data_IF_410417398618
#
_entry.id   IF_410417398618
#
_cell.length_a   1.000
_cell.length_b   1.000
_cell.length_c   1.000
_cell.angle_alpha   90.00
_cell.angle_beta   90.00
_cell.angle_gamma   90.00
#
_symmetry.space_group_name_H-M   'P 1'
#
loop_
_entity.id
_entity.type
_entity.pdbx_description
1 polymer ?
#
# COMPACT_ATOMS: atom_id res chain seq x y z
N UNK A 1 -22.01 -47.54 15.45
CA UNK A 1 -21.18 -47.03 14.06
C UNK A 1 -22.44 -45.91 13.60
N UNK A 2 -23.38 -45.52 13.72
CA UNK A 2 -24.30 -43.76 13.33
C UNK A 2 -24.00 -42.61 13.97
N UNK A 3 -23.18 -42.48 15.18
CA UNK A 3 -22.76 -41.90 16.02
C UNK A 3 -21.72 -41.52 15.41
N UNK A 4 -20.66 -42.28 14.86
CA UNK A 4 -18.80 -41.99 14.61
C UNK A 4 -19.73 -41.47 13.30
N UNK A 5 -20.00 -41.93 12.22
CA UNK A 5 -20.37 -40.85 10.65
C UNK A 5 -20.49 -39.33 10.57
N UNK A 6 -21.75 -39.47 11.79
CA UNK A 6 -22.10 -37.94 11.94
C UNK A 6 -21.05 -37.26 12.83
N UNK A 7 -20.34 -37.89 13.53
CA UNK A 7 -19.25 -36.64 14.13
C UNK A 7 -18.13 -36.19 12.78
N UNK A 8 -17.42 -37.46 12.08
CA UNK A 8 -16.31 -37.20 11.40
C UNK A 8 -17.46 -36.24 10.18
N UNK A 9 -18.08 -36.14 9.81
CA UNK A 9 -19.14 -34.84 8.93
C UNK A 9 -19.32 -34.26 9.62
N UNK A 10 -19.51 -33.74 11.02
CA UNK A 10 -19.43 -32.10 11.36
C UNK A 10 -17.95 -32.01 11.27
N UNK A 11 -17.07 -32.44 11.52
CA UNK A 11 -15.84 -32.07 11.96
C UNK A 11 -15.03 -31.80 10.36
N UNK A 12 -15.29 -32.64 9.53
CA UNK A 12 -15.04 -32.29 7.93
C UNK A 12 -15.26 -30.89 7.92
N UNK A 13 -17.23 -30.84 7.87
CA UNK A 13 -17.39 -29.39 7.36
C UNK A 13 -17.12 -28.31 8.71
N UNK A 14 -16.33 -28.32 9.58
CA UNK A 14 -16.32 -27.32 10.52
C UNK A 14 -14.73 -26.92 9.71
N UNK A 15 -13.97 -27.93 9.53
CA UNK A 15 -12.92 -28.11 8.72
C UNK A 15 -12.67 -27.17 7.42
N UNK A 16 -13.95 -27.36 6.97
CA UNK A 16 -13.92 -26.78 5.46
C UNK A 16 -14.52 -25.08 5.57
N UNK A 17 -15.44 -25.11 6.32
CA UNK A 17 -15.68 -23.72 6.54
C UNK A 17 -14.94 -22.82 7.41
N UNK A 18 -13.93 -23.69 8.23
CA UNK A 18 -12.64 -22.63 8.80
C UNK A 18 -11.83 -22.27 7.98
N UNK A 19 -11.50 -23.24 6.68
CA UNK A 19 -10.21 -23.12 5.58
C UNK A 19 -11.01 -21.86 4.40
N UNK A 20 -12.08 -22.07 4.30
CA UNK A 20 -13.25 -21.09 3.29
C UNK A 20 -13.16 -19.76 4.02
N UNK A 21 -13.00 -19.37 5.69
CA UNK A 21 -12.94 -18.42 6.22
C UNK A 21 -11.51 -18.11 6.30
N UNK A 22 -10.59 -18.61 6.68
CA UNK A 22 -9.04 -18.28 6.10
C UNK A 22 -8.82 -17.72 5.01
N UNK A 23 -9.39 -17.86 3.84
CA UNK A 23 -9.20 -17.82 2.19
C UNK A 23 -9.68 -15.97 1.91
N UNK A 24 -11.04 -16.04 2.63
CA UNK A 24 -11.60 -14.63 2.65
C UNK A 24 -11.21 -13.92 3.30
N UNK A 25 -10.40 -14.00 4.17
CA UNK A 25 -9.66 -13.38 5.39
C UNK A 25 -8.52 -12.62 5.19
N UNK A 26 -7.70 -13.40 3.90
CA UNK A 26 -6.51 -13.35 3.30
C UNK A 26 -5.93 -11.86 3.19
N UNK A 27 -6.65 -11.26 1.87
CA UNK A 27 -6.70 -10.12 1.74
C UNK A 27 -6.62 -8.77 2.68
N UNK A 28 -7.92 -8.63 3.49
CA UNK A 28 -7.56 -8.16 4.42
C UNK A 28 -6.85 -8.10 5.44
N UNK A 29 -6.52 -9.74 6.14
CA UNK A 29 -5.14 -9.63 6.84
C UNK A 29 -3.64 -9.64 6.22
N UNK A 30 -3.23 -9.36 4.88
CA UNK A 30 -2.47 -9.00 4.04
C UNK A 30 -2.17 -7.13 4.32
N UNK A 31 -3.31 -6.67 4.25
CA UNK A 31 -3.54 -5.20 4.10
C UNK A 31 -2.95 -4.54 5.85
N UNK A 32 -3.68 -5.45 7.11
CA UNK A 32 -3.13 -4.89 8.27
C UNK A 32 -1.84 -5.49 8.10
N UNK A 33 -1.08 -6.50 7.74
CA UNK A 33 0.36 -6.57 7.93
C UNK A 33 0.81 -5.57 7.03
N UNK A 34 0.84 -5.55 5.91
CA UNK A 34 1.37 -3.83 5.36
C UNK A 34 1.11 -2.59 6.01
N UNK A 35 0.09 -2.47 6.67
CA UNK A 35 0.01 -1.27 7.26
C UNK A 35 1.12 -1.06 9.02
N UNK A 36 0.69 -1.85 9.22
CA UNK A 36 1.97 -2.23 10.79
C UNK A 36 3.14 -1.80 10.21
N UNK A 37 3.84 -2.61 8.98
CA UNK A 37 4.97 -1.80 8.86
C UNK A 37 5.45 -1.02 7.84
N UNK A 38 3.93 -0.15 7.51
CA UNK A 38 4.36 0.96 7.10
C UNK A 38 4.45 2.16 7.86
N UNK A 39 3.73 1.93 9.30
CA UNK A 39 3.59 2.72 10.50
C UNK A 39 4.62 2.49 10.75
N UNK A 40 5.34 1.57 10.85
CA UNK A 40 6.57 0.91 11.89
C UNK A 40 7.82 2.17 11.05
N UNK A 41 7.64 1.81 9.42
CA UNK A 41 8.85 2.81 8.67
C UNK A 41 8.52 4.38 8.66
N UNK A 42 7.24 4.38 8.83
CA UNK A 42 7.21 5.91 9.11
C UNK A 42 8.00 6.59 10.55
N UNK A 43 8.13 5.08 11.33
CA UNK A 43 8.50 5.93 12.44
C UNK A 43 10.29 5.66 12.67
N UNK A 44 10.65 5.02 11.91
CA UNK A 44 12.21 5.04 11.58
C UNK A 44 12.52 6.13 10.88
N UNK A 45 11.44 6.43 9.64
CA UNK A 45 11.91 7.57 9.09
C UNK A 45 12.41 8.89 9.76
N UNK A 46 11.04 9.03 10.51
CA UNK A 46 11.11 10.45 11.53
C UNK A 46 12.07 10.38 12.70
N UNK A 47 12.99 9.32 13.07
CA UNK A 47 13.80 8.76 14.52
C UNK A 47 15.42 9.12 13.33
N UNK A 48 15.03 8.42 12.08
CA UNK A 48 16.32 8.61 11.38
C UNK A 48 16.48 9.97 10.91
N UNK A 49 15.34 10.95 10.54
CA UNK A 49 15.33 12.64 10.35
C UNK A 49 15.96 13.39 11.54
N UNK A 50 15.21 12.92 12.84
CA UNK A 50 15.99 13.43 14.15
C UNK A 50 17.38 13.55 14.29
N UNK A 51 17.45 11.80 14.01
CA UNK A 51 19.59 11.79 13.79
C UNK A 51 20.10 12.59 13.05
N UNK A 52 19.60 13.52 11.79
CA UNK A 52 20.20 14.18 10.93
C UNK A 52 20.82 13.53 9.80
N UNK A 53 19.90 12.91 9.46
CA UNK A 53 19.78 11.86 7.95
C UNK A 53 18.98 12.83 7.08
N UNK A 54 19.72 13.42 6.59
CA UNK A 54 18.78 13.79 5.10
C UNK A 54 17.83 13.14 4.08
N UNK A 55 16.58 13.80 3.96
CA UNK A 55 15.76 12.86 3.49
C UNK A 55 16.37 12.01 2.28
N UNK A 56 16.38 12.57 0.92
CA UNK A 56 16.84 11.94 0.03
C UNK A 56 17.71 10.67 0.12
N UNK A 57 18.46 10.67 1.37
CA UNK A 57 19.45 10.06 1.22
C UNK A 57 18.72 8.73 2.44
N UNK A 58 17.88 9.00 3.36
CA UNK A 58 16.90 7.98 3.84
C UNK A 58 15.77 7.06 2.85
N UNK A 59 15.80 8.14 1.81
CA UNK A 59 14.66 7.19 0.91
C UNK A 59 15.63 6.47 0.00
N UNK A 60 17.25 6.55 -0.26
CA UNK A 60 18.18 6.37 -1.21
C UNK A 60 18.17 4.72 -0.25
N UNK A 61 18.61 5.01 1.40
CA UNK A 61 18.70 3.62 2.02
C UNK A 61 17.30 2.49 1.93
N UNK A 62 16.56 2.95 1.83
CA UNK A 62 15.01 2.57 1.72
C UNK A 62 15.00 1.70 0.58
N UNK A 63 15.57 2.17 -0.86
CA UNK A 63 15.46 1.69 -1.80
C UNK A 63 16.42 0.55 -2.12
N UNK A 64 17.70 0.93 -1.50
CA UNK A 64 18.95 0.23 -1.65
C UNK A 64 18.51 -1.26 -1.17
N UNK A 65 17.87 -1.20 0.21
CA UNK A 65 17.69 -2.62 0.35
C UNK A 65 16.72 -3.16 0.32
N UNK A 66 15.46 -2.49 -0.39
CA UNK A 66 14.36 -3.14 -1.15
C UNK A 66 15.49 -4.00 -2.75
N UNK A 67 16.32 -3.05 -2.93
CA UNK A 67 16.80 -3.56 -4.16
C UNK A 67 17.99 -4.81 -3.63
N UNK A 68 18.98 -4.68 -2.92
CA UNK A 68 19.21 -5.73 -2.24
C UNK A 68 18.46 -6.91 -1.86
N UNK A 69 17.39 -6.49 -1.29
CA UNK A 69 16.16 -7.64 -1.01
C UNK A 69 15.99 -8.28 -2.33
N UNK A 70 15.65 -7.96 -3.29
CA UNK A 70 14.67 -7.96 -4.41
C UNK A 70 15.79 -9.53 -5.29
N UNK A 71 17.22 -8.68 -4.83
CA UNK A 71 18.65 -9.44 -5.57
C UNK A 71 18.43 -10.80 -5.15
N UNK A 72 18.56 -10.98 -3.99
CA UNK A 72 18.85 -12.05 -2.79
C UNK A 72 17.07 -13.08 -3.58
N UNK A 73 16.13 -12.63 -3.39
CA UNK A 73 15.12 -13.39 -3.92
C UNK A 73 15.05 -13.70 -5.58
N UNK A 74 15.36 -13.03 -6.32
CA UNK A 74 16.42 -13.50 -7.89
C UNK A 74 16.93 -14.71 -7.97
N UNK A 75 18.01 -14.43 -7.09
CA UNK A 75 18.71 -15.88 -6.74
C UNK A 75 18.12 -16.75 -6.04
N UNK A 76 17.22 -17.27 -5.39
CA UNK A 76 16.83 -17.91 -5.03
C UNK A 76 15.37 -18.79 -5.61
N UNK A 77 14.36 -17.77 -6.31
CA UNK A 77 13.14 -18.27 -7.10
C UNK A 77 13.18 -18.13 -8.27
N UNK A 78 14.73 -17.31 -9.06
CA UNK A 78 14.96 -17.46 -10.42
C UNK A 78 13.66 -16.76 -11.44
N UNK A 79 13.40 -16.19 -11.36
CA UNK A 79 11.98 -15.49 -12.13
C UNK A 79 12.51 -15.47 -13.71
N UNK A 80 11.45 -15.46 -14.47
CA UNK A 80 11.97 -14.54 -15.53
C UNK A 80 12.14 -13.51 -15.59
N UNK A 81 12.97 -12.94 -16.11
CA UNK A 81 13.74 -11.10 -15.64
C UNK A 81 12.93 -10.68 -16.77
N UNK A 82 12.58 -10.89 -18.10
CA UNK A 82 11.91 -10.28 -18.80
C UNK A 82 10.28 -10.92 -19.43
N UNK A 83 9.67 -9.83 -19.91
CA UNK A 83 8.45 -10.37 -20.16
C UNK A 83 8.39 -11.30 -21.43
N UNK A 84 6.94 -12.27 -21.61
CA UNK A 84 7.03 -12.92 -22.26
C UNK A 84 6.94 -11.96 -23.82
N UNK A 85 5.88 -11.21 -23.81
CA UNK A 85 5.57 -10.28 -25.16
C UNK A 85 6.03 -9.16 -25.07
N UNK A 86 5.99 -8.30 -25.89
CA UNK A 86 6.77 -7.14 -26.26
C UNK A 86 5.41 -5.88 -24.94
N UNK A 87 4.62 -6.15 -25.27
CA UNK A 87 3.00 -5.74 -24.26
C UNK A 87 3.49 -5.85 -23.12
N UNK A 88 4.11 -6.58 -22.69
CA UNK A 88 4.76 -7.02 -21.03
C UNK A 88 5.88 -6.80 -20.60
N UNK A 89 6.62 -6.24 -21.77
CA UNK A 89 7.79 -5.44 -21.33
C UNK A 89 7.46 -3.50 -21.54
N UNK A 90 6.56 -3.68 -22.23
CA UNK A 90 6.56 -1.77 -22.24
C UNK A 90 5.99 -1.71 -21.36
N UNK A 91 4.43 -2.21 -20.32
CA UNK A 91 4.29 -2.05 -19.32
C UNK A 91 4.85 -2.54 -18.05
N UNK A 92 5.71 -2.76 -17.94
CA UNK A 92 6.73 -3.11 -17.10
C UNK A 92 7.63 -1.87 -16.89
N UNK A 93 8.27 -1.30 -18.15
CA UNK A 93 8.71 0.03 -18.26
C UNK A 93 8.11 1.01 -18.10
N UNK A 94 6.88 0.90 -18.04
CA UNK A 94 5.88 2.16 -18.01
C UNK A 94 5.52 2.23 -16.48
N UNK A 95 5.28 1.20 -16.18
CA UNK A 95 5.16 1.06 -14.68
C UNK A 95 5.86 1.68 -13.74
N UNK A 96 7.23 1.10 -14.00
CA UNK A 96 8.55 1.59 -14.06
C UNK A 96 9.16 3.38 -13.80
N UNK A 97 8.72 3.97 -15.24
CA UNK A 97 8.70 5.18 -14.97
C UNK A 97 7.95 5.92 -14.08
N UNK A 98 6.41 5.63 -14.26
CA UNK A 98 5.25 6.09 -13.97
C UNK A 98 5.22 5.82 -11.88
N UNK A 99 5.60 5.15 -11.60
CA UNK A 99 6.49 4.31 -10.10
C UNK A 99 7.17 5.68 -9.51
N UNK A 100 8.49 5.74 -10.20
CA UNK A 100 9.65 6.74 -9.76
C UNK A 100 9.31 8.31 -10.29
N UNK A 101 8.78 8.46 -11.03
CA UNK A 101 8.16 9.59 -11.23
C UNK A 101 7.23 10.44 -10.57
N UNK A 102 5.92 9.92 -9.88
CA UNK A 102 5.52 9.84 -8.74
C UNK A 102 6.17 9.60 -7.13
N UNK A 103 6.51 8.92 -7.16
CA UNK A 103 7.48 9.34 -5.97
C UNK A 103 8.24 10.51 -5.96
N UNK A 104 8.70 11.11 -7.15
CA UNK A 104 9.37 12.33 -6.88
C UNK A 104 8.63 13.22 -7.40
N UNK A 105 7.67 13.68 -7.58
CA UNK A 105 6.18 13.99 -7.24
C UNK A 105 5.78 14.04 -5.83
N UNK A 106 5.72 12.84 -5.06
CA UNK A 106 5.04 12.89 -3.84
C UNK A 106 6.31 13.89 -3.09
N UNK A 107 7.59 13.52 -3.28
CA UNK A 107 8.58 14.64 -2.32
C UNK A 107 8.79 15.55 -2.72
N UNK A 108 8.52 16.38 -3.88
CA UNK A 108 8.56 17.72 -4.61
C UNK A 108 7.33 18.14 -3.56
N UNK A 109 6.24 17.46 -3.89
CA UNK A 109 5.15 17.85 -2.43
C UNK A 109 5.49 18.18 -1.38
N UNK A 110 6.38 17.61 -0.63
CA UNK A 110 6.96 17.79 0.88
C UNK A 110 7.82 19.22 1.03
N UNK A 111 8.28 20.02 -0.26
CA UNK A 111 8.90 20.56 0.25
C UNK A 111 8.35 22.19 -0.40
N UNK A 112 6.42 22.03 -0.62
CA UNK A 112 5.82 23.06 -0.77
C UNK A 112 4.32 22.51 0.37
N UNK A 113 4.43 21.55 1.01
CA UNK A 113 3.56 21.39 2.13
C UNK A 113 4.06 20.68 2.87
N UNK A 114 3.77 21.33 4.36
CA UNK A 114 3.90 20.20 5.62
C UNK A 114 3.58 19.03 5.05
N UNK A 115 4.61 17.85 5.77
CA UNK A 115 4.80 16.74 5.04
C UNK A 115 3.58 15.97 5.50
N UNK A 116 2.64 16.50 6.49
CA UNK A 116 1.69 15.52 7.41
C UNK A 116 0.62 15.88 6.28
N UNK A 117 0.45 17.13 5.96
CA UNK A 117 -0.32 17.97 5.24
C UNK A 117 -0.78 16.93 3.50
N UNK A 118 0.52 17.34 2.88
CA UNK A 118 0.97 16.38 1.62
C UNK A 118 0.25 15.06 1.60
N UNK A 119 0.79 14.55 2.74
CA UNK A 119 0.86 12.63 2.79
C UNK A 119 -0.74 12.44 3.02
N UNK A 120 -1.27 13.28 3.72
CA UNK A 120 -2.74 13.46 4.12
C UNK A 120 -3.74 13.43 2.23
N UNK A 121 -3.28 14.75 1.73
CA UNK A 121 -4.06 14.68 0.82
C UNK A 121 -3.76 13.62 -0.41
N UNK A 122 -2.29 13.24 -0.14
CA UNK A 122 -1.91 11.72 -1.22
C UNK A 122 -2.34 10.53 -1.16
N UNK A 123 -2.99 9.97 0.25
CA UNK A 123 -3.49 9.37 1.08
C UNK A 123 -5.13 9.05 0.82
N UNK A 124 -5.69 10.17 0.77
CA UNK A 124 -7.03 10.58 0.68
C UNK A 124 -7.75 10.57 -0.48
N UNK A 125 -6.85 11.44 -1.58
CA UNK A 125 -7.49 11.47 -3.15
C UNK A 125 -6.92 10.26 -3.53
N UNK A 126 -6.06 9.27 -3.16
CA UNK A 126 -5.28 8.09 -4.01
C UNK A 126 -6.41 6.68 -4.20
N UNK A 127 -7.14 6.79 -3.17
CA UNK A 127 -8.22 5.60 -3.85
C UNK A 127 -9.00 6.36 -4.83
N UNK A 128 -9.56 7.28 -4.58
CA UNK A 128 -10.74 7.44 -5.48
C UNK A 128 -9.87 7.88 -7.30
N UNK A 129 -8.41 8.58 -7.06
CA UNK A 129 -8.26 7.99 -8.64
C UNK A 129 -7.96 6.42 -9.29
N UNK A 130 -7.49 5.71 -7.98
CA UNK A 130 -6.96 4.37 -7.92
C UNK A 130 -8.60 3.73 -8.75
N UNK A 131 -9.22 4.08 -7.86
CA UNK A 131 -11.50 3.78 -8.38
C UNK A 131 -11.46 3.97 -9.79
N UNK A 132 -11.07 5.13 -9.93
CA UNK A 132 -11.77 5.65 -11.56
C UNK A 132 -10.77 5.07 -12.31
N UNK A 133 -8.94 5.06 -12.20
CA UNK A 133 -8.24 4.41 -13.37
C UNK A 133 -8.20 2.54 -13.47
N UNK A 134 -9.18 2.14 -12.70
CA UNK A 134 -9.21 0.81 -12.12
C UNK A 134 -10.53 0.55 -13.23
N UNK A 135 -11.13 1.23 -12.71
CA UNK A 135 -12.63 1.06 -14.15
C UNK A 135 -12.18 2.11 -15.42
N UNK A 136 -11.54 2.62 -15.67
CA UNK A 136 -10.82 2.91 -17.14
C UNK A 136 -10.32 1.72 -18.12
N UNK A 137 -9.38 1.27 -17.31
CA UNK A 137 -8.09 0.52 -17.50
C UNK A 137 -8.25 -1.14 -17.30
N UNK A 138 -9.12 -1.61 -16.30
CA UNK A 138 -8.54 -2.69 -15.54
C UNK A 138 -10.43 -3.26 -16.07
N UNK A 139 -11.53 -2.25 -16.15
CA UNK A 139 -12.93 -2.30 -16.40
C UNK A 139 -13.20 -2.64 -14.98
N UNK A 140 -12.59 -2.88 -13.57
CA UNK A 140 -13.20 -2.94 -12.52
C UNK A 140 -14.06 -2.31 -11.92
N UNK A 141 -15.08 -3.08 -11.86
CA UNK A 141 -16.44 -2.47 -11.38
C UNK A 141 -16.31 -2.44 -9.92
N UNK A 142 -16.73 -1.39 -9.04
CA UNK A 142 -16.72 -1.26 -7.73
C UNK A 142 -18.44 -1.16 -7.29
N UNK A 143 -18.63 -1.89 -6.56
CA UNK A 143 -19.94 -1.86 -6.13
C UNK A 143 -20.01 -0.81 -5.28
N UNK A 144 -21.35 -0.88 -4.86
CA UNK A 144 -21.71 0.70 -3.88
C UNK A 144 -21.08 0.70 -2.34
N UNK A 145 -21.29 -0.64 -1.69
CA UNK A 145 -20.76 -0.32 -0.74
C UNK A 145 -19.28 0.05 -0.48
N UNK A 146 -18.21 -0.53 -1.11
CA UNK A 146 -16.86 -0.30 -1.24
C UNK A 146 -16.51 0.83 -1.70
N UNK A 147 -18.01 1.55 -2.55
CA UNK A 147 -17.56 3.14 -2.92
C UNK A 147 -17.49 4.02 -1.69
N UNK A 148 -18.98 3.49 -1.18
CA UNK A 148 -19.62 4.51 0.87
C UNK A 148 -17.87 4.12 1.36
N UNK A 149 -17.61 3.13 1.86
CA UNK A 149 -16.24 2.69 2.69
C UNK A 149 -15.42 3.55 1.96
N UNK A 150 -14.73 3.72 0.78
CA UNK A 150 -13.84 4.19 0.63
C UNK A 150 -14.20 6.26 0.67
N UNK A 151 -14.87 6.41 0.42
CA UNK A 151 -15.66 7.71 0.49
C UNK A 151 -15.66 8.76 2.04
N UNK A 152 -16.30 7.43 2.79
CA UNK A 152 -15.82 7.79 4.21
C UNK A 152 -14.39 7.46 4.92
N UNK A 153 -13.45 6.79 4.51
CA UNK A 153 -12.21 6.93 4.74
C UNK A 153 -11.25 8.47 4.40
N UNK A 154 -11.94 8.46 3.01
CA UNK A 154 -11.47 9.60 2.69
C UNK A 154 -11.67 10.84 3.28
N UNK A 155 -12.82 11.04 3.82
CA UNK A 155 -13.49 12.00 4.25
C UNK A 155 -12.77 12.40 6.04
N UNK A 156 -12.72 11.02 6.36
CA UNK A 156 -11.60 10.77 7.41
C UNK A 156 -9.86 11.49 7.41
N UNK A 157 -9.52 11.23 6.27
CA UNK A 157 -7.87 11.41 6.02
C UNK A 157 -7.69 13.14 5.62
N UNK A 158 -9.13 13.68 5.35
CA UNK A 158 -9.36 15.03 4.96
C UNK A 158 -9.24 16.04 6.51
N UNK A 159 -9.95 15.19 6.90
CA UNK A 159 -10.29 15.89 8.75
C UNK A 159 -8.47 15.54 9.44
N UNK A 160 -8.14 14.59 9.03
CA UNK A 160 -6.68 14.31 9.93
C UNK A 160 -5.65 15.45 9.31
N UNK A 161 -5.75 15.50 7.94
CA UNK A 161 -4.91 16.88 7.12
C UNK A 161 -5.25 17.91 7.95
N UNK A 162 -6.23 18.56 8.26
CA UNK A 162 -6.47 19.61 8.40
C UNK A 162 -6.49 19.85 9.72
N UNK A 163 -6.75 18.69 10.94
CA UNK A 163 -6.01 19.13 11.54
C UNK A 163 -4.70 18.62 11.86
N UNK A 164 -3.49 17.96 11.02
CA UNK A 164 -2.23 18.59 10.67
C UNK A 164 -1.51 19.86 11.00
N UNK A 165 -2.65 20.49 9.83
CA UNK A 165 -2.50 21.89 9.06
C UNK A 165 -2.83 23.07 10.26
N UNK A 166 -3.39 22.69 11.34
CA UNK A 166 -3.55 23.61 12.31
C UNK A 166 -2.72 23.26 13.54
N UNK A 167 -1.87 22.62 13.57
CA UNK A 167 -0.94 22.60 14.42
C UNK A 167 0.27 23.00 13.60
N UNK A 168 0.78 23.31 12.35
CA UNK A 168 1.61 23.89 11.71
C UNK A 168 1.76 25.26 11.23
N UNK A 169 2.85 25.76 11.90
CA UNK A 169 2.60 27.52 12.34
C UNK A 169 3.20 28.21 11.07
N UNK A 170 3.77 27.71 10.02
CA UNK A 170 4.39 28.43 8.96
C UNK A 170 4.69 27.88 7.60
N UNK A 171 3.61 28.55 6.79
CA UNK A 171 3.33 27.80 5.43
C UNK A 171 3.93 29.41 4.96
N UNK A 172 4.51 29.59 3.86
CA UNK A 172 5.11 30.53 3.56
C UNK A 172 4.43 30.38 2.09
N UNK A 173 4.18 29.22 1.10
CA UNK A 173 3.76 29.12 -0.34
C UNK A 173 2.78 29.27 -0.27
N UNK A 174 2.72 29.31 -1.80
CA UNK A 174 1.17 29.81 -2.18
C UNK A 174 0.30 28.12 -1.96
N UNK A 175 -1.14 28.93 -1.17
CA UNK A 175 -2.14 27.56 -0.83
C UNK A 175 -2.37 26.68 -1.96
N UNK A 176 -2.08 27.42 -2.93
CA UNK A 176 -2.83 27.01 -4.35
C UNK A 176 -1.60 25.68 -4.78
N UNK A 177 -0.61 25.87 -4.73
CA UNK A 177 0.81 25.35 -4.92
C UNK A 177 0.88 23.75 -3.76
N UNK A 178 0.47 24.08 -2.23
CA UNK A 178 0.08 23.52 -1.50
C UNK A 178 -0.68 22.12 -1.39
N UNK A 179 -1.29 22.54 -2.16
CA UNK A 179 -2.83 21.54 -2.45
C UNK A 179 -2.51 21.05 -4.29
N UNK A 180 -2.17 21.70 -4.99
CA UNK A 180 -2.12 20.96 -6.46
C UNK A 180 -1.31 19.69 -6.26
N UNK A 181 0.16 20.05 -5.75
CA UNK A 181 0.88 19.58 -5.89
C UNK A 181 1.09 18.13 -5.43
N UNK A 182 0.49 17.68 -4.04
CA UNK A 182 0.26 16.26 -3.37
C UNK A 182 -0.86 15.68 -4.42
N UNK A 183 -2.31 16.64 -5.04
CA UNK A 183 -3.29 16.06 -5.81
C UNK A 183 -2.76 15.41 -6.73
N UNK A 184 -2.03 16.41 -7.61
CA UNK A 184 -1.04 15.58 -9.03
C UNK A 184 -0.68 14.35 -8.14
N UNK A 185 0.37 14.61 -7.28
CA UNK A 185 1.10 13.24 -6.97
C UNK A 185 0.31 12.35 -6.74
N UNK A 186 -0.89 12.45 -6.25
CA UNK A 186 -1.89 11.23 -6.03
C UNK A 186 -2.57 10.98 -7.18
N UNK A 187 -2.33 11.75 -7.93
CA UNK A 187 -3.25 11.45 -9.43
C UNK A 187 -2.05 10.45 -10.42
N UNK A 188 -1.12 10.70 -10.07
CA UNK A 188 0.22 10.09 -11.36
C UNK A 188 0.60 9.29 -10.65
N UNK A 189 0.40 8.36 -8.83
CA UNK A 189 0.43 7.45 -8.17
C UNK A 189 -0.95 6.56 -8.57
N UNK A 190 -2.33 7.37 -8.55
CA UNK A 190 -3.09 6.13 -8.91
C UNK A 190 -2.74 5.37 -10.21
N UNK A 191 -2.59 5.48 -11.43
CA UNK A 191 -2.22 4.85 -12.01
C UNK A 191 -0.72 3.69 -12.00
N UNK A 192 0.04 3.61 -11.32
CA UNK A 192 1.20 3.17 -10.68
C UNK A 192 0.44 2.15 -10.22
N UNK A 193 -0.49 1.76 -9.33
CA UNK A 193 -1.58 0.61 -8.30
C UNK A 193 -1.66 -0.15 -9.55
N UNK A 194 -2.76 0.66 -10.44
CA UNK A 194 -3.46 -0.11 -11.38
C UNK A 194 -2.77 -0.89 -12.42
N UNK A 195 -1.69 -0.67 -13.30
CA UNK A 195 -0.93 -0.96 -14.03
C UNK A 195 0.15 -2.25 -13.07
N UNK A 196 0.40 -2.35 -11.43
CA UNK A 196 1.18 -3.01 -11.28
C UNK A 196 -0.11 -4.22 -10.59
N UNK A 197 -1.21 -4.16 -10.21
CA UNK A 197 -2.15 -5.33 -10.32
C UNK A 197 -2.47 -5.53 -11.75
N UNK A 198 -1.94 -5.06 -13.40
CA UNK A 198 -2.37 -5.80 -14.56
C UNK A 198 -0.96 -6.44 -14.62
N UNK A 199 0.00 -5.95 -14.37
CA UNK A 199 1.75 -6.72 -14.41
C UNK A 199 1.70 -8.27 -13.70
N UNK A 200 1.48 -7.81 -12.21
CA UNK A 200 0.95 -9.01 -11.48
C UNK A 200 0.64 -10.11 -11.95
N UNK A 201 -1.13 -10.45 -12.75
CA UNK A 201 -1.27 -10.93 -13.41
C UNK A 201 -0.26 -12.36 -14.11
N UNK A 202 0.82 -11.62 -14.72
CA UNK A 202 1.33 -12.52 -15.95
C UNK A 202 3.02 -12.52 -15.30
N UNK A 203 3.72 -11.43 -14.81
CA UNK A 203 4.45 -11.08 -14.40
C UNK A 203 4.92 -11.30 -12.94
N UNK A 204 6.43 -12.15 -12.14
CA UNK A 204 6.57 -12.12 -11.40
C UNK A 204 6.64 -10.65 -10.61
N UNK A 205 5.96 -10.08 -9.13
CA UNK A 205 6.33 -9.39 -8.24
C UNK A 205 8.05 -9.21 -8.03
N UNK A 206 8.91 -10.34 -8.32
CA UNK A 206 10.42 -10.13 -8.01
C UNK A 206 11.12 -8.83 -9.32
N UNK A 207 10.26 -9.67 -10.15
CA UNK A 207 10.84 -9.13 -11.76
C UNK A 207 9.93 -7.37 -11.66
N UNK A 208 9.22 -7.26 -11.34
CA UNK A 208 8.74 -6.26 -11.39
C UNK A 208 9.38 -5.43 -10.57
N UNK A 209 9.46 -5.60 -9.43
CA UNK A 209 10.40 -4.98 -8.22
C UNK A 209 11.67 -4.65 -8.39
N UNK A 210 12.32 -5.36 -9.20
CA UNK A 210 13.68 -5.21 -9.72
C UNK A 210 14.17 -3.87 -10.75
N UNK A 211 12.80 -3.88 -11.71
CA UNK A 211 13.09 -2.99 -12.55
C UNK A 211 13.01 -1.21 -11.68
N UNK A 212 11.68 -1.60 -10.99
CA UNK A 212 11.67 0.02 -10.07
C UNK A 212 12.63 0.06 -8.76
N UNK A 213 12.98 -0.45 -7.96
CA UNK A 213 13.98 -0.43 -7.24
C UNK A 213 15.37 0.07 -7.92
N UNK A 214 15.66 -1.09 -9.02
CA UNK A 214 17.26 -0.28 -9.61
C UNK A 214 17.06 1.03 -10.32
N UNK A 215 16.15 1.26 -10.90
CA UNK A 215 15.61 2.84 -11.51
C UNK A 215 15.92 3.75 -10.11
N UNK A 216 14.75 3.15 -9.35
CA UNK A 216 14.97 4.01 -7.80
C UNK A 216 15.93 4.27 -6.98
N UNK A 217 16.35 3.21 -6.77
CA UNK A 217 17.90 3.14 -6.30
C UNK A 217 19.01 4.53 -7.01
N UNK A 218 18.96 4.14 -8.68
CA UNK A 218 19.78 5.48 -9.25
C UNK A 218 19.30 6.34 -8.84
N UNK A 219 18.07 6.89 -9.55
CA UNK A 219 17.66 8.22 -9.24
C UNK A 219 17.81 8.69 -7.87
N UNK A 220 17.68 8.14 -6.39
CA UNK A 220 17.44 8.53 -5.72
C UNK A 220 18.78 8.86 -5.25
N UNK A 221 19.85 7.90 -5.76
CA UNK A 221 21.43 8.49 -5.31
C UNK A 221 21.87 9.49 -5.81
N UNK A 222 21.35 9.82 -7.24
CA UNK A 222 21.76 11.04 -7.62
C UNK A 222 20.95 12.04 -6.98
N UNK A 223 19.77 12.16 -6.42
CA UNK A 223 19.19 12.99 -5.84
C UNK A 223 19.58 13.74 -4.59
N UNK A 224 20.05 13.11 -3.53
CA UNK A 224 20.74 12.56 -2.40
C UNK A 224 22.15 13.66 -2.67
N UNK A 225 23.09 13.27 -3.49
CA UNK A 225 24.17 14.31 -3.85
C UNK A 225 23.84 15.31 -4.91
N UNK A 226 22.90 15.64 -5.35
CA UNK A 226 22.46 16.89 -6.21
C UNK A 226 21.69 18.02 -5.09
N UNK A 227 20.57 17.26 -4.39
CA UNK A 227 19.97 18.14 -3.85
C UNK A 227 20.16 18.86 -2.23
N UNK A 228 21.09 17.38 -1.40
CA UNK A 228 21.62 17.24 0.06
C UNK A 228 23.12 17.14 0.50
N UNK A 229 23.50 17.61 1.18
CA UNK A 229 24.87 16.84 1.49
C UNK A 229 24.27 15.91 2.38
N UNK A 230 25.20 14.35 1.86
CA UNK A 230 24.64 13.22 2.48
C UNK A 230 25.84 13.13 3.40
N UNK A 231 25.44 12.46 4.64
CA UNK A 231 25.78 12.12 6.03
C UNK A 231 26.20 10.65 5.96
N UNK A 232 27.61 10.25 5.94
CA UNK A 232 27.85 9.24 5.66
C UNK A 232 28.62 8.49 6.86
N UNK A 233 28.83 9.20 8.58
CA UNK A 233 28.74 8.70 9.51
C UNK A 233 28.06 9.15 10.53
N UNK A 234 27.29 7.59 10.96
CA UNK A 234 26.02 8.21 11.62
C UNK A 234 26.40 6.98 13.09
N UNK A 235 26.11 7.58 13.98
CA UNK A 235 26.12 6.49 15.08
C UNK A 235 25.26 5.03 14.80
N UNK A 236 25.62 4.03 15.65
CA UNK A 236 25.05 2.49 15.63
C UNK A 236 23.67 2.75 15.76
N UNK A 237 22.92 3.42 16.82
CA UNK A 237 21.43 3.93 16.83
C UNK A 237 20.57 4.22 15.53
N UNK A 238 21.18 5.52 14.62
CA UNK A 238 20.95 6.36 14.00
C UNK A 238 20.81 5.12 12.48
N UNK A 239 22.06 4.47 12.73
CA UNK A 239 22.21 3.19 11.42
C UNK A 239 21.01 1.57 11.99
N UNK A 240 20.78 1.83 13.05
CA UNK A 240 19.73 1.20 13.32
C UNK A 240 18.27 1.59 12.69
N UNK A 241 17.97 2.97 12.68
CA UNK A 241 16.89 3.25 12.23
C UNK A 241 16.78 3.51 10.74
N UNK A 242 17.87 3.46 10.11
CA UNK A 242 17.70 3.67 8.75
C UNK A 242 18.00 2.09 8.09
N UNK A 243 18.66 1.64 8.83
CA UNK A 243 18.38 -0.19 8.55
C UNK A 243 16.70 -0.58 8.58
N UNK A 244 15.79 0.02 9.97
CA UNK A 244 14.71 -0.33 10.47
C UNK A 244 13.45 0.18 9.08
N UNK A 245 13.87 1.78 8.87
CA UNK A 245 13.30 1.69 7.17
C UNK A 245 13.50 0.61 6.21
N UNK A 246 14.32 0.83 5.80
CA UNK A 246 14.60 -0.10 4.67
C UNK A 246 14.23 -1.43 5.06
N UNK A 247 13.97 -2.16 6.03
CA UNK A 247 13.59 -3.44 6.45
C UNK A 247 11.84 -3.44 6.15
N UNK A 248 11.58 -2.46 7.05
CA UNK A 248 10.18 -2.48 7.47
C UNK A 248 9.42 -1.73 5.64
N UNK A 249 9.87 -1.24 5.07
CA UNK A 249 9.52 -0.90 3.84
C UNK A 249 9.26 -2.13 2.75
N UNK A 250 10.72 -3.05 3.36
CA UNK A 250 10.56 -4.53 2.09
C UNK A 250 9.62 -5.34 2.64
N UNK A 251 9.38 -5.30 3.90
CA UNK A 251 8.44 -5.71 4.25
C UNK A 251 6.47 -5.32 4.28
N UNK A 252 6.16 -4.13 3.45
CA UNK A 252 5.08 -3.39 3.67
C UNK A 252 5.03 -3.71 1.82
N UNK A 253 6.35 -3.76 0.96
CA UNK A 253 6.32 -4.46 -0.45
C UNK A 253 5.78 -5.71 -0.56
N UNK A 254 6.33 -6.73 0.09
CA UNK A 254 5.95 -8.15 0.09
C UNK A 254 4.34 -8.21 0.24
N UNK A 255 3.96 -7.41 1.45
CA UNK A 255 2.81 -7.53 1.84
C UNK A 255 1.81 -7.02 0.67
N UNK A 256 1.92 -6.19 0.10
CA UNK A 256 1.30 -5.15 -0.61
C UNK A 256 1.03 -5.70 -2.08
N UNK A 257 2.37 -6.47 -3.23
CA UNK A 257 2.11 -7.53 -3.74
C UNK A 257 1.03 -8.54 -3.43
N UNK A 258 0.93 -9.07 -2.31
CA UNK A 258 0.19 -9.97 -1.84
C UNK A 258 -1.26 -9.82 -1.89
N UNK A 259 -1.25 -8.50 -1.59
CA UNK A 259 -3.02 -8.20 -1.08
C UNK A 259 -3.20 -7.52 -3.24
N UNK A 260 -2.72 -7.18 -3.81
CA UNK A 260 -2.91 -6.61 -5.15
C UNK A 260 -3.19 -7.74 -6.24
N UNK A 261 -2.60 -9.25 -5.72
CA UNK A 261 -2.51 -10.36 -6.39
C UNK A 261 -4.09 -10.93 -5.80
N UNK A 262 -4.81 -10.67 -4.78
CA UNK A 262 -6.29 -11.16 -3.98
C UNK A 262 -7.19 -9.87 -4.26
N UNK A 263 -6.76 -8.52 -3.98
CA UNK A 263 -7.93 -7.69 -3.99
C UNK A 263 -7.70 -6.72 -5.46
N UNK A 264 -9.32 -6.36 -5.67
CA UNK A 264 -8.91 -4.91 -6.61
C UNK A 264 -7.68 -3.78 -6.14
N UNK A 265 -7.52 -3.04 -7.52
CA UNK A 265 -6.53 -2.19 -7.13
C UNK A 265 -6.86 -0.78 -6.03
N UNK A 266 -8.40 -0.27 -6.11
CA UNK A 266 -9.00 0.44 -5.26
C UNK A 266 -9.58 0.02 -4.25
N UNK A 267 -9.75 -0.89 -3.44
CA UNK A 267 -9.70 -1.81 -2.58
C UNK A 267 -8.56 -2.34 -1.61
N UNK A 268 -7.29 -2.49 -2.44
CA UNK A 268 -6.13 -2.53 -2.01
C UNK A 268 -5.50 -1.16 -1.38
N UNK A 269 -5.79 -0.35 -2.02
CA UNK A 269 -5.36 1.23 -1.70
C UNK A 269 -6.07 1.53 -0.38
N UNK A 270 -7.47 1.53 -0.53
CA UNK A 270 -8.13 2.00 0.36
C UNK A 270 -7.77 1.35 1.83
N UNK A 271 -7.62 0.00 1.79
CA UNK A 271 -7.45 -0.61 2.86
C UNK A 271 -5.87 -0.01 3.80
N UNK A 272 -4.95 0.30 2.61
CA UNK A 272 -3.95 0.73 2.64
C UNK A 272 -3.99 2.37 3.87
N UNK A 273 -5.27 2.68 3.47
CA UNK A 273 -5.24 3.74 4.27
C UNK A 273 -5.61 3.76 6.15
N UNK A 274 -5.54 3.10 6.15
CA UNK A 274 -5.46 2.23 7.73
C UNK A 274 -3.91 2.58 8.23
N UNK A 275 -3.17 3.06 7.50
CA UNK A 275 -1.84 3.33 7.82
C UNK A 275 -1.71 4.41 8.32
N UNK A 276 -2.64 5.29 8.27
CA UNK A 276 -2.63 6.63 9.37
C UNK A 276 -2.85 7.04 10.62
N UNK A 277 -4.14 5.81 11.02
CA UNK A 277 -4.49 5.98 12.34
C UNK A 277 -3.80 4.73 12.59
N UNK A 278 -2.97 4.20 12.45
CA UNK A 278 -1.45 3.38 13.01
C UNK A 278 -0.56 4.37 13.44
N UNK A 279 -0.37 5.35 12.68
CA UNK A 279 0.92 6.06 12.55
C UNK A 279 0.36 7.20 13.49
N UNK A 280 -0.63 7.77 13.45
CA UNK A 280 -1.11 8.29 14.44
C UNK A 280 -0.75 7.85 15.97
N UNK A 281 -1.27 6.98 16.44
CA UNK A 281 -1.13 6.01 17.40
C UNK A 281 0.08 5.74 17.45
N UNK A 282 1.21 5.56 16.94
CA UNK A 282 2.29 5.77 17.05
C UNK A 282 2.96 6.30 17.52
N UNK A 283 3.11 7.91 16.53
CA UNK A 283 3.59 8.96 17.17
C UNK A 283 3.29 9.63 18.69
N UNK A 284 1.85 9.19 18.85
CA UNK A 284 1.51 9.41 20.32
C UNK A 284 2.08 8.63 21.36
N UNK A 285 2.82 7.08 20.95
CA UNK A 285 3.78 6.65 21.97
C UNK A 285 4.75 6.71 21.89
N UNK A 286 5.68 6.95 20.92
CA UNK A 286 7.07 6.70 20.28
C UNK A 286 7.36 8.36 20.41
N UNK A 287 6.61 9.48 19.87
CA UNK A 287 7.12 10.93 19.24
C UNK A 287 6.26 11.56 20.61
N UNK A 288 5.53 11.43 21.30
CA UNK A 288 4.82 12.15 22.27
C UNK A 288 3.87 12.96 22.06
N UNK A 289 3.42 12.85 19.92
CA UNK A 289 2.53 14.09 20.04
C UNK A 289 0.98 13.69 19.96
N UNK A 290 0.44 14.68 20.62
CA UNK A 290 -1.00 14.44 21.26
C UNK A 290 -1.74 14.89 20.05
N UNK A 291 -2.95 14.14 19.83
CA UNK A 291 -3.18 14.41 18.23
C UNK A 291 -4.33 14.96 18.96
N UNK A 292 -5.39 16.50 17.97
CA UNK A 292 -5.85 17.05 18.15
C UNK A 292 -7.91 16.53 18.18
N UNK A 293 -8.52 17.47 18.27
CA UNK A 293 -9.96 16.75 18.05
C UNK A 293 -10.04 16.30 16.88
N UNK A 294 -9.43 17.27 15.32
CA UNK A 294 -9.60 17.17 14.32
C UNK A 294 -9.50 15.90 13.78
N UNK A 295 -7.74 15.25 14.50
CA UNK A 295 -7.21 14.09 14.37
C UNK A 295 -8.02 12.92 14.94
N UNK A 296 -8.12 13.06 15.88
CA UNK A 296 -9.18 11.98 16.78
C UNK A 296 -10.68 11.82 15.85
N UNK A 297 -11.71 12.77 14.82
CA UNK A 297 -12.69 12.50 14.38
C UNK A 297 -12.38 11.64 13.36
N UNK A 298 -10.86 12.55 12.19
CA UNK A 298 -10.68 11.86 11.52
C UNK A 298 -9.96 10.20 11.31
N UNK A 299 -9.45 9.95 12.70
CA UNK A 299 -9.30 8.65 12.68
C UNK A 299 -10.38 7.79 13.09
N UNK A 300 -11.42 7.95 13.68
CA UNK A 300 -12.22 7.08 13.85
C UNK A 300 -13.37 7.17 12.55
N UNK A 301 -13.21 7.98 11.33
CA UNK A 301 -14.15 7.78 10.13
C UNK A 301 -13.11 7.30 9.17
N UNK A 302 -11.76 7.29 9.36
CA UNK A 302 -10.73 6.06 8.53
C UNK A 302 -11.06 4.70 9.22
N UNK A 303 -10.94 4.10 9.98
CA UNK A 303 -11.10 3.30 10.74
C UNK A 303 -12.57 2.91 10.43
N UNK A 304 -13.25 3.34 10.23
CA UNK A 304 -14.99 3.00 9.77
C UNK A 304 -15.06 2.47 8.51
N UNK A 305 -14.77 3.62 7.99
CA UNK A 305 -14.90 3.28 6.55
C UNK A 305 -13.71 1.72 5.95
N UNK A 306 -12.31 1.66 6.37
CA UNK A 306 -11.54 0.61 6.31
C UNK A 306 -12.42 -0.88 6.75
N UNK A 307 -13.47 -0.59 7.84
CA UNK A 307 -14.11 -1.75 8.48
C UNK A 307 -15.40 -1.98 7.41
N UNK A 308 -15.59 -0.94 6.67
CA UNK A 308 -16.99 -1.37 5.99
C UNK A 308 -16.00 -1.88 4.28
N UNK A 309 -15.23 -1.69 4.10
CA UNK A 309 -14.26 -2.15 2.92
C UNK A 309 -13.82 -3.63 3.60
N UNK A 310 -13.22 -3.48 4.61
CA UNK A 310 -13.23 -5.32 5.06
C UNK A 310 -13.63 -6.40 5.11
N UNK A 311 -14.93 -5.98 5.59
CA UNK A 311 -16.53 -6.17 5.67
C UNK A 311 -17.09 -6.70 4.79
N UNK A 312 -16.89 -5.75 3.83
CA UNK A 312 -17.52 -6.23 2.46
C UNK A 312 -16.68 -7.40 1.59
N UNK A 313 -15.72 -7.22 1.61
CA UNK A 313 -14.22 -7.89 0.80
C UNK A 313 -14.42 -9.29 1.99
N UNK A 314 -14.93 -9.46 2.67
CA UNK A 314 -14.60 -10.36 3.23
C UNK A 314 -15.72 -11.48 2.93
N UNK A 315 -17.54 -10.77 3.31
CA UNK A 315 -18.51 -11.29 2.28
C UNK A 315 -18.34 -11.89 1.07
N UNK A 316 -17.59 -11.00 0.28
CA UNK A 316 -17.41 -10.97 -1.02
C UNK A 316 -17.25 -12.27 -1.58
N UNK A 317 -15.82 -12.58 -0.67
CA UNK A 317 -15.24 -13.39 -0.94
C UNK A 317 -15.85 -15.10 -0.54
N UNK A 318 -16.22 -15.03 0.66
CA UNK A 318 -16.83 -16.00 1.50
C UNK A 318 -18.31 -15.87 0.31
N UNK A 319 -19.12 -15.36 0.24
CA UNK A 319 -19.97 -15.64 -0.78
C UNK A 319 -19.62 -16.54 -2.36
N UNK A 320 -18.54 -15.97 -3.17
CA UNK A 320 -18.19 -16.48 -4.12
C UNK A 320 -17.47 -18.25 -3.92
N UNK A 321 -17.05 -18.54 -2.57
CA UNK A 321 -16.25 -19.73 -2.05
C UNK A 321 -17.42 -20.70 -2.03
N UNK A 322 -18.65 -20.00 -1.44
CA UNK A 322 -19.83 -20.98 -1.52
C UNK A 322 -20.57 -21.38 -2.62
N UNK A 323 -20.57 -20.23 -3.38
CA UNK A 323 -21.03 -20.43 -4.76
C UNK A 323 -20.48 -21.14 -5.70
N UNK A 324 -18.97 -21.51 -5.83
CA UNK A 324 -18.10 -22.43 -6.34
C UNK A 324 -18.18 -24.00 -5.89
N UNK A 325 -18.51 -23.65 -4.31
CA UNK A 325 -18.49 -24.81 -3.96
C UNK A 325 -19.38 -26.19 -4.06
N UNK A 326 -21.03 -24.99 -4.59
CA UNK A 326 -22.23 -25.14 -5.08
C UNK A 326 -22.05 -25.99 -6.27
N UNK A 327 -21.36 -25.28 -6.99
CA UNK A 327 -21.50 -25.80 -8.31
C UNK A 327 -20.84 -26.81 -8.66
N UNK A 328 -19.78 -27.08 -7.89
CA UNK A 328 -18.60 -28.08 -7.88
C UNK A 328 -19.48 -29.48 -7.13
N UNK A 329 -20.59 -29.26 -6.42
CA UNK A 329 -21.47 -30.23 -5.68
C UNK A 329 -22.08 -30.61 -6.79
N UNK A 330 -22.93 -29.87 -7.45
CA UNK A 330 -24.05 -29.76 -8.88
C UNK A 330 -23.06 -30.22 -10.03
N UNK A 331 -21.39 -31.02 -10.21
CA UNK A 331 -20.84 -31.13 -11.02
C UNK A 331 -20.70 -29.95 -12.31
N UNK A 332 -20.93 -28.89 -12.12
CA UNK A 332 -21.44 -27.83 -13.15
C UNK A 332 -19.64 -27.10 -13.00
N UNK A 333 -18.99 -27.33 -14.01
CA UNK A 333 -17.53 -26.69 -14.57
C UNK A 333 -17.96 -25.24 -14.57
N UNK A 334 -17.08 -24.44 -13.44
CA UNK A 334 -16.91 -23.11 -13.60
C UNK A 334 -16.25 -22.77 -15.20
N UNK A 335 -16.63 -21.86 -15.72
CA UNK A 335 -16.40 -21.32 -16.68
C UNK A 335 -14.44 -20.67 -16.45
N UNK A 336 -13.78 -21.36 -17.86
CA UNK A 336 -12.46 -20.56 -17.30
C UNK A 336 -12.09 -19.13 -17.30
N UNK A 337 -13.01 -18.14 -17.68
CA UNK A 337 -13.16 -17.01 -16.99
C UNK A 337 -13.41 -16.41 -16.20
N UNK A 338 -13.91 -17.66 -14.78
CA UNK A 338 -14.10 -17.25 -13.66
C UNK A 338 -13.12 -17.98 -12.34
N UNK A 339 -12.33 -19.07 -13.08
CA UNK A 339 -10.55 -19.39 -12.56
C UNK A 339 -9.47 -18.50 -12.56
N UNK A 340 -9.83 -17.07 -12.96
CA UNK A 340 -8.70 -16.54 -12.67
C UNK A 340 -8.77 -15.32 -11.65
#
# INVERSE_FOLDING_TARGET
MALSVKNDDLEEDASGDRKSSLKAARGPLLALGATVFSGTSSEFTALGSKGGIPGFQLLFFLRLTQFLTVLVCLAIFRPKLIGENRRQNWLLLLETLIHNLSTALVLLSFTYAAPGIAFGIIQGALPLFTAGFGFIFLKEKIGPIPCCGILISVTGVVLVSIGMATQAVDASHTLVVSILLPVAAAFTKAPDFVLRRAILKDVSGTTLYLYVTSLGTVALLILTFACETPVWTMSAEIAGYVAGVGLSQTMVMLFFIAVLKVEKAAIAVGLRTLVIPFTIILDYFILSVVPNVLKWAGLGLVVLGAVVLNAHTYWAHRQEEKRSSFLEKMGISLPESEKK
#
